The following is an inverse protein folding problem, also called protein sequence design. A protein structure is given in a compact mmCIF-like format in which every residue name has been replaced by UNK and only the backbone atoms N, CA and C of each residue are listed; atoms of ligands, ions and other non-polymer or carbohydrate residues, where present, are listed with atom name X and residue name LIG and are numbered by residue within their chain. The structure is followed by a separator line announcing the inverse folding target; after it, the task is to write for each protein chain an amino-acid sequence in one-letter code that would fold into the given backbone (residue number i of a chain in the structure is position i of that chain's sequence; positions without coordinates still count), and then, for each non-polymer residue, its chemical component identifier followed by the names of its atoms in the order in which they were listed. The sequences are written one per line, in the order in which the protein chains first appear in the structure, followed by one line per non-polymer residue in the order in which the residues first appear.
data_IF_921882547331
#
_entry.id   IF_921882547331
#
_cell.length_a   1.000
_cell.length_b   1.000
_cell.length_c   1.000
_cell.angle_alpha   90.00
_cell.angle_beta   90.00
_cell.angle_gamma   90.00
#
_symmetry.space_group_name_H-M   'P 1'
#
loop_
_entity.id
_entity.type
_entity.pdbx_description
1 polymer ?
#
# COMPACT_ATOMS: atom_id res chain seq x y z
N UNK A 1 -9.11 2.09 -65.90
CA UNK A 1 -8.02 3.02 -64.91
C UNK A 1 -9.97 3.36 -64.01
N UNK A 2 -10.37 2.69 -62.98
CA UNK A 2 -11.43 2.74 -62.58
C UNK A 2 -11.72 4.13 -61.32
N UNK A 3 -11.47 4.92 -61.34
CA UNK A 3 -11.66 6.11 -60.65
C UNK A 3 -13.10 5.99 -59.16
N UNK A 4 -12.32 5.43 -58.07
CA UNK A 4 -13.90 5.47 -56.83
C UNK A 4 -14.02 6.34 -56.58
N UNK A 5 -15.08 6.73 -56.67
CA UNK A 5 -15.92 7.91 -56.36
C UNK A 5 -16.16 7.82 -55.11
N UNK A 6 -15.73 9.01 -53.89
CA UNK A 6 -15.97 8.97 -52.57
C UNK A 6 -17.12 9.19 -52.69
N UNK A 7 -18.27 8.50 -51.85
CA UNK A 7 -19.20 9.19 -51.27
C UNK A 7 -19.35 10.02 -50.69
N UNK A 8 -19.61 11.60 -50.57
CA UNK A 8 -19.92 11.84 -49.41
C UNK A 8 -20.05 10.96 -47.69
N UNK A 9 -19.07 12.01 -46.64
CA UNK A 9 -19.51 11.12 -45.27
C UNK A 9 -20.43 11.46 -45.05
N UNK A 10 -21.29 10.63 -44.34
CA UNK A 10 -22.28 11.53 -43.59
C UNK A 10 -21.79 11.92 -42.43
N UNK A 11 -22.53 13.14 -41.77
CA UNK A 11 -22.55 14.21 -40.71
C UNK A 11 -22.27 13.46 -39.82
N UNK A 12 -22.99 12.12 -39.21
CA UNK A 12 -23.13 11.51 -38.31
C UNK A 12 -21.60 10.71 -38.54
N UNK A 13 -21.03 9.94 -39.32
CA UNK A 13 -19.30 9.67 -39.54
C UNK A 13 -18.40 10.45 -39.31
N UNK A 14 -18.60 12.13 -39.66
CA UNK A 14 -18.06 12.94 -39.39
C UNK A 14 -18.01 13.24 -37.65
N UNK A 15 -19.08 13.33 -36.81
CA UNK A 15 -19.52 13.27 -35.32
C UNK A 15 -18.52 12.22 -34.87
N UNK A 16 -18.98 11.46 -35.55
CA UNK A 16 -18.14 9.23 -34.94
C UNK A 16 -16.04 10.11 -34.52
N UNK A 17 -16.05 10.60 -35.90
CA UNK A 17 -14.58 10.24 -36.03
C UNK A 17 -13.82 11.46 -35.08
N UNK A 18 -14.25 12.99 -34.75
CA UNK A 18 -14.03 13.62 -33.89
C UNK A 18 -14.58 12.73 -32.21
N UNK A 19 -15.49 12.41 -31.70
CA UNK A 19 -15.40 11.72 -30.63
C UNK A 19 -14.34 10.86 -30.61
N UNK A 20 -13.93 9.78 -31.48
CA UNK A 20 -12.87 8.20 -31.29
C UNK A 20 -12.06 9.83 -31.33
N UNK A 21 -11.42 10.26 -31.65
CA UNK A 21 -10.23 11.41 -31.99
C UNK A 21 -9.64 11.35 -30.62
N UNK A 22 -10.96 12.51 -29.50
CA UNK A 22 -11.15 13.50 -28.68
C UNK A 22 -10.54 11.75 -27.35
N UNK A 23 -11.45 10.59 -27.56
CA UNK A 23 -11.37 9.68 -26.94
C UNK A 23 -9.93 9.29 -26.36
N UNK A 24 -9.32 9.24 -27.98
CA UNK A 24 -7.96 8.90 -27.80
C UNK A 24 -6.50 9.43 -27.89
N UNK A 25 -6.94 10.71 -27.73
CA UNK A 25 -5.88 11.77 -27.27
C UNK A 25 -5.93 11.59 -25.48
N UNK A 26 -7.40 11.51 -24.83
CA UNK A 26 -7.72 11.38 -23.99
C UNK A 26 -6.64 10.25 -23.06
N UNK A 27 -7.34 9.02 -23.82
CA UNK A 27 -6.30 7.63 -22.74
C UNK A 27 -5.10 7.74 -23.11
N UNK A 28 -4.24 8.54 -24.18
CA UNK A 28 -2.78 8.40 -24.95
C UNK A 28 -2.72 9.55 -23.60
N UNK A 29 -3.30 10.60 -23.28
CA UNK A 29 -2.63 11.59 -21.89
C UNK A 29 -2.77 11.22 -20.79
N UNK A 30 -4.39 10.05 -20.55
CA UNK A 30 -3.55 9.40 -19.25
C UNK A 30 -2.48 8.32 -18.95
N UNK A 31 -2.39 7.70 -19.88
CA UNK A 31 -1.32 6.91 -20.03
C UNK A 31 0.21 7.40 -20.27
N UNK A 32 0.34 8.74 -20.80
CA UNK A 32 1.47 9.69 -20.34
C UNK A 32 1.67 10.08 -18.66
N UNK A 33 0.47 10.56 -18.66
CA UNK A 33 0.45 10.63 -17.09
C UNK A 33 1.28 9.47 -15.94
N UNK A 34 0.61 8.72 -16.58
CA UNK A 34 0.60 7.41 -15.63
C UNK A 34 1.81 7.30 -15.21
N UNK A 35 2.61 6.81 -16.86
CA UNK A 35 4.04 6.45 -16.84
C UNK A 35 4.94 7.66 -16.02
N UNK A 36 4.40 8.95 -16.37
CA UNK A 36 5.36 9.87 -15.39
C UNK A 36 5.23 9.66 -14.06
N UNK A 37 4.16 9.45 -13.12
CA UNK A 37 4.03 8.95 -11.40
C UNK A 37 4.88 7.63 -11.33
N UNK A 38 4.91 6.86 -12.14
CA UNK A 38 5.76 5.44 -12.34
C UNK A 38 6.91 5.65 -12.26
N UNK A 39 8.10 6.29 -13.27
CA UNK A 39 9.06 6.55 -13.32
C UNK A 39 9.34 7.40 -12.60
N UNK A 40 8.87 8.16 -11.91
CA UNK A 40 9.14 9.34 -10.14
C UNK A 40 9.59 8.55 -9.48
N UNK A 41 8.51 7.69 -8.86
CA UNK A 41 8.91 6.24 -8.01
C UNK A 41 9.83 5.83 -8.12
N UNK A 42 10.50 5.09 -8.96
CA UNK A 42 11.60 4.52 -9.21
C UNK A 42 12.71 5.02 -8.74
N UNK A 43 12.85 6.01 -9.61
CA UNK A 43 14.29 7.44 -9.39
C UNK A 43 14.16 7.32 -7.80
N UNK A 44 12.93 8.01 -6.94
CA UNK A 44 12.95 8.27 -5.43
C UNK A 44 13.53 7.35 -4.58
N UNK A 45 12.92 6.07 -5.08
CA UNK A 45 13.54 5.16 -4.26
C UNK A 45 15.61 4.57 -4.36
N UNK A 46 15.66 4.82 -5.83
CA UNK A 46 16.86 4.11 -5.96
C UNK A 46 17.56 5.57 -5.34
N UNK A 47 17.40 6.45 -5.61
CA UNK A 47 18.28 7.65 -4.76
C UNK A 47 18.48 7.91 -3.01
N UNK A 48 17.31 7.39 -2.26
CA UNK A 48 17.36 7.29 -1.36
C UNK A 48 18.04 5.88 -0.12
N UNK A 49 18.39 5.30 -1.30
CA UNK A 49 19.00 4.01 -0.85
C UNK A 49 20.36 4.50 -0.52
N UNK A 50 20.92 5.22 -2.16
CA UNK A 50 22.35 5.92 -2.04
C UNK A 50 22.32 6.86 -1.09
N UNK A 51 22.06 7.74 -0.53
CA UNK A 51 21.67 9.13 0.14
C UNK A 51 21.66 8.37 1.75
N UNK A 52 21.35 6.85 2.39
CA UNK A 52 21.07 6.31 3.60
C UNK A 52 22.11 5.84 3.61
N UNK A 53 23.18 5.21 2.52
CA UNK A 53 24.59 4.66 2.50
C UNK A 53 25.69 5.27 2.96
N UNK A 54 25.27 6.89 2.50
CA UNK A 54 26.11 8.05 2.65
C UNK A 54 26.01 8.75 3.88
N UNK A 55 24.44 8.70 4.50
CA UNK A 55 24.30 9.12 6.08
C UNK A 55 24.76 8.07 7.00
N UNK A 56 24.75 7.04 7.09
CA UNK A 56 25.20 5.79 7.79
C UNK A 56 27.00 5.87 7.29
N UNK A 57 27.35 6.14 6.37
CA UNK A 57 28.81 5.96 6.54
C UNK A 57 29.82 6.97 6.95
N UNK A 58 28.95 8.74 7.25
CA UNK A 58 28.76 9.79 7.43
C UNK A 58 28.90 9.88 9.29
N UNK A 59 27.81 9.19 10.04
CA UNK A 59 27.66 8.38 11.01
C UNK A 59 28.36 8.17 12.27
N UNK A 60 28.88 7.04 10.87
CA UNK A 60 30.13 6.26 11.71
C UNK A 60 31.33 7.21 11.78
N UNK A 61 32.06 7.78 10.85
CA UNK A 61 32.93 8.65 11.17
C UNK A 61 32.92 9.63 12.33
N UNK A 62 31.75 10.47 12.29
CA UNK A 62 31.55 10.88 13.44
C UNK A 62 31.77 9.81 14.88
N UNK A 63 30.94 8.87 14.85
CA UNK A 63 31.49 8.12 16.59
C UNK A 63 32.78 7.40 16.47
N UNK A 64 33.44 7.88 15.25
CA UNK A 64 34.69 7.31 15.24
C UNK A 64 35.77 8.59 16.01
N UNK A 65 35.42 9.63 15.98
CA UNK A 65 35.79 11.01 16.16
C UNK A 65 35.33 11.13 17.39
N UNK A 66 34.66 11.36 17.94
CA UNK A 66 33.41 11.54 19.08
C UNK A 66 34.75 10.92 20.38
N UNK A 67 34.85 11.58 21.13
CA UNK A 67 35.56 10.86 22.27
C UNK A 67 35.08 9.81 23.19
N UNK A 68 35.27 8.67 23.21
CA UNK A 68 34.85 7.84 24.02
C UNK A 68 34.43 8.12 25.24
N UNK A 69 33.57 9.06 26.04
CA UNK A 69 33.21 8.39 27.36
C UNK A 69 33.70 7.56 28.02
N UNK A 70 34.27 7.39 28.97
CA UNK A 70 34.86 6.06 29.78
C UNK A 70 33.87 5.95 30.63
N UNK A 71 32.74 5.51 30.28
CA UNK A 71 31.67 4.91 31.21
C UNK A 71 32.42 4.56 32.13
N UNK A 72 32.49 4.72 33.67
CA UNK A 72 32.54 3.58 34.76
C UNK A 72 32.01 2.05 34.19
N UNK A 73 32.60 1.26 34.66
CA UNK A 73 32.22 -0.02 34.13
C UNK A 73 30.54 -0.56 35.43
N UNK A 74 30.62 0.39 36.12
CA UNK A 74 29.11 0.49 37.00
C UNK A 74 27.81 1.03 36.14
N UNK A 75 28.51 2.10 35.34
CA UNK A 75 27.35 3.02 34.75
C UNK A 75 27.23 2.30 33.48
N UNK A 76 27.99 1.51 32.84
CA UNK A 76 27.49 0.76 31.43
C UNK A 76 26.90 -0.37 32.27
N UNK A 77 27.11 -1.24 33.72
CA UNK A 77 26.13 -1.98 33.84
C UNK A 77 24.67 -1.96 33.78
N UNK A 78 24.73 -0.37 34.59
CA UNK A 78 23.35 0.21 35.04
C UNK A 78 22.72 0.98 33.52
N UNK A 79 23.54 1.21 32.57
CA UNK A 79 22.82 1.31 30.86
C UNK A 79 22.37 0.11 30.65
N UNK A 80 23.30 -1.15 30.55
CA UNK A 80 22.90 -1.95 30.06
C UNK A 80 21.92 -3.10 30.94
N UNK A 81 21.61 -2.60 31.83
CA UNK A 81 20.35 -3.33 32.32
C UNK A 81 19.38 -2.56 32.11
N UNK A 82 18.88 -1.12 32.20
CA UNK A 82 18.22 -0.16 31.32
C UNK A 82 17.53 -0.52 29.99
N UNK A 83 18.44 -1.21 29.30
CA UNK A 83 18.86 -1.03 28.01
C UNK A 83 17.95 -1.93 27.50
N UNK A 84 18.15 -2.94 28.45
CA UNK A 84 17.75 -4.47 28.27
C UNK A 84 16.12 -4.96 28.77
N UNK A 85 15.68 -3.83 29.75
CA UNK A 85 14.38 -3.66 30.07
C UNK A 85 13.21 -2.67 28.95
N UNK A 86 13.84 -2.11 28.34
CA UNK A 86 13.54 -1.13 27.34
C UNK A 86 13.67 -2.17 26.39
N UNK A 87 14.34 -2.86 25.95
CA UNK A 87 13.99 -3.81 25.18
C UNK A 87 13.06 -5.12 25.41
N UNK A 88 13.07 -5.57 26.25
CA UNK A 88 12.01 -6.60 26.97
C UNK A 88 10.33 -6.08 26.32
N UNK A 89 10.56 -4.55 27.49
CA UNK A 89 9.67 -3.91 27.00
C UNK A 89 8.86 -3.93 25.83
N UNK A 90 9.65 -3.49 24.85
CA UNK A 90 9.22 -3.30 22.90
C UNK A 90 9.20 -4.98 22.74
N UNK A 91 9.44 -6.03 23.12
CA UNK A 91 9.47 -7.34 22.57
C UNK A 91 8.12 -7.85 23.05
N UNK A 92 7.93 -7.14 24.62
CA UNK A 92 6.25 -7.76 24.71
C UNK A 92 5.32 -7.08 24.11
N UNK A 93 5.25 -5.70 24.21
CA UNK A 93 4.54 -4.53 23.63
C UNK A 93 4.08 -5.22 22.09
N UNK A 94 5.55 -5.55 21.15
CA UNK A 94 5.36 -6.06 19.70
C UNK A 94 4.34 -7.30 19.62
N UNK A 95 4.55 -8.53 21.15
CA UNK A 95 4.30 -9.40 20.61
C UNK A 95 2.32 -9.64 21.23
N UNK A 96 2.22 -8.69 22.14
CA UNK A 96 0.90 -8.29 22.18
C UNK A 96 0.13 -7.47 21.00
N UNK A 97 0.95 -7.01 20.54
CA UNK A 97 -0.07 -6.36 19.09
C UNK A 97 0.11 -7.45 17.88
N UNK A 98 1.46 -8.25 18.11
CA UNK A 98 0.94 -9.48 16.69
C UNK A 98 0.00 -10.21 17.24
N UNK A 99 -0.27 -10.65 18.68
CA UNK A 99 -1.73 -11.27 19.09
C UNK A 99 -2.30 -11.18 18.68
N UNK A 100 -2.61 -9.51 18.75
CA UNK A 100 -3.75 -8.76 18.52
C UNK A 100 -4.54 -8.76 16.86
N UNK A 101 -3.62 -8.69 16.39
CA UNK A 101 -4.34 -8.54 14.87
C UNK A 101 -4.05 -9.92 14.20
N UNK A 102 -3.33 -11.23 14.74
CA UNK A 102 -3.76 -12.73 14.70
C UNK A 102 -5.31 -13.14 14.62
N UNK A 103 -5.65 -12.50 15.88
CA UNK A 103 -7.06 -12.43 16.93
C UNK A 103 -8.17 -11.67 15.69
N UNK A 104 -7.44 -10.78 15.32
CA UNK A 104 -8.14 -9.63 14.21
C UNK A 104 -8.41 -10.63 12.82
N UNK A 105 -7.25 -11.04 12.60
CA UNK A 105 -7.60 -11.73 11.08
C UNK A 105 -8.31 -12.72 11.01
N UNK A 106 -8.32 -13.87 12.73
CA UNK A 106 -9.53 -14.86 12.48
C UNK A 106 -10.66 -14.67 12.65
N UNK A 107 -10.53 -13.33 13.31
CA UNK A 107 -12.10 -12.92 13.37
C UNK A 107 -12.86 -12.32 12.08
N UNK A 108 -11.96 -11.84 10.77
CA UNK A 108 -12.55 -11.66 9.98
C UNK A 108 -12.74 -12.93 8.96
N UNK A 109 -11.97 -13.84 8.89
CA UNK A 109 -12.29 -14.82 8.44
C UNK A 109 -13.21 -15.40 8.48
N UNK A 110 -13.84 -15.61 9.40
CA UNK A 110 -14.98 -16.22 10.07
C UNK A 110 -16.26 -15.18 9.95
N UNK A 111 -15.96 -14.02 9.96
CA UNK A 111 -17.16 -12.96 10.02
C UNK A 111 -17.56 -12.19 8.37
N UNK A 112 -16.27 -12.89 7.60
CA UNK A 112 -16.54 -12.42 6.20
C UNK A 112 -15.87 -13.71 5.19
N UNK A 113 -16.66 -14.20 4.15
CA UNK A 113 -16.37 -15.40 3.59
C UNK A 113 -17.16 -14.84 1.96
N UNK A 114 -16.02 -13.97 1.10
CA UNK A 114 -16.42 -14.34 -0.24
C UNK A 114 -17.23 -14.63 -1.17
N UNK A 115 -18.53 -14.76 -1.40
CA UNK A 115 -19.32 -15.79 -2.88
C UNK A 115 -18.09 -16.37 -3.88
N UNK A 116 -18.15 -17.32 -4.08
CA UNK A 116 -17.51 -17.80 -5.16
C UNK A 116 -17.19 -16.95 -6.69
N UNK A 117 -18.63 -15.72 -6.80
CA UNK A 117 -18.89 -15.32 -7.80
C UNK A 117 -18.36 -13.87 -7.55
N UNK A 118 -17.63 -13.51 -6.17
CA UNK A 118 -16.75 -12.47 -5.81
C UNK A 118 -15.33 -12.96 -5.88
N UNK A 119 -14.51 -14.47 -5.42
CA UNK A 119 -13.48 -14.76 -5.76
C UNK A 119 -13.66 -15.23 -7.32
N UNK A 120 -13.85 -15.50 -8.11
CA UNK A 120 -13.40 -15.61 -9.62
C UNK A 120 -15.11 -14.14 -10.30
N UNK A 121 -14.85 -12.83 -10.47
CA UNK A 121 -16.17 -12.12 -11.11
C UNK A 121 -15.84 -12.15 -12.63
N UNK A 122 -16.75 -12.69 -13.06
CA UNK A 122 -17.29 -12.70 -14.44
C UNK A 122 -16.67 -11.22 -15.44
N UNK A 123 -17.14 -10.59 -14.41
CA UNK A 123 -17.12 -8.91 -15.27
C UNK A 123 -16.55 -7.96 -14.76
N UNK A 124 -15.83 -7.05 -15.01
CA UNK A 124 -15.78 -5.56 -14.50
C UNK A 124 -16.82 -4.50 -13.48
N UNK A 125 -17.57 -5.41 -13.81
CA UNK A 125 -19.07 -4.79 -13.39
C UNK A 125 -19.35 -5.58 -11.81
N UNK A 126 -19.09 -7.03 -12.38
CA UNK A 126 -19.34 -7.65 -10.77
C UNK A 126 -18.11 -7.56 -9.74
N UNK A 127 -16.56 -7.06 -10.23
CA UNK A 127 -15.95 -6.85 -9.41
C UNK A 127 -15.98 -5.46 -8.57
N UNK A 128 -16.37 -4.92 -9.20
CA UNK A 128 -17.48 -3.40 -8.44
C UNK A 128 -18.09 -3.81 -7.71
N UNK A 129 -19.05 -4.52 -7.37
CA UNK A 129 -20.03 -4.77 -6.45
C UNK A 129 -19.43 -5.52 -5.57
N UNK A 130 -18.60 -6.70 -5.95
CA UNK A 130 -17.63 -7.55 -5.48
C UNK A 130 -16.97 -6.66 -3.99
N UNK A 131 -16.37 -5.69 -4.15
CA UNK A 131 -15.57 -4.80 -3.51
C UNK A 131 -16.34 -3.86 -2.76
N UNK A 132 -17.59 -3.10 -3.52
CA UNK A 132 -18.39 -2.66 -2.59
C UNK A 132 -18.76 -3.33 -1.36
N UNK A 133 -19.36 -4.88 -1.63
CA UNK A 133 -19.77 -5.19 -0.40
C UNK A 133 -18.31 -5.36 0.57
N UNK A 134 -17.38 -6.42 -0.01
CA UNK A 134 -16.42 -5.95 0.86
C UNK A 134 -16.23 -5.38 1.56
N UNK A 135 -15.83 -3.64 1.05
CA UNK A 135 -16.00 -2.98 1.70
C UNK A 135 -17.04 -2.61 2.83
N UNK A 136 -18.37 -2.37 2.52
CA UNK A 136 -19.45 -2.71 3.46
C UNK A 136 -19.17 -4.08 5.18
N UNK A 137 -18.67 -5.13 4.14
CA UNK A 137 -18.33 -5.89 5.64
C UNK A 137 -17.71 -5.25 6.28
N UNK A 138 -16.40 -4.74 5.74
CA UNK A 138 -15.27 -4.23 6.52
C UNK A 138 -15.95 -3.03 7.38
N UNK A 139 -16.10 -2.50 7.13
CA UNK A 139 -16.90 -1.33 7.99
C UNK A 139 -17.73 -2.04 9.21
N UNK A 140 -19.04 -3.18 8.84
CA UNK A 140 -19.61 -3.45 9.84
C UNK A 140 -18.46 -4.45 11.01
N UNK A 141 -17.43 -5.07 10.63
CA UNK A 141 -16.28 -5.83 10.96
C UNK A 141 -15.67 -5.47 12.12
N UNK A 142 -15.14 -3.87 11.30
CA UNK A 142 -14.44 -3.12 12.43
C UNK A 142 -15.41 -2.33 13.22
N UNK A 143 -16.89 -1.98 13.16
CA UNK A 143 -17.85 -1.37 14.33
C UNK A 143 -18.05 -2.70 15.26
N UNK A 144 -18.46 -3.55 14.77
CA UNK A 144 -18.15 -5.13 15.63
C UNK A 144 -16.89 -5.06 16.29
N UNK A 145 -15.53 -5.27 15.99
CA UNK A 145 -14.62 -5.65 16.70
C UNK A 145 -14.53 -4.43 17.77
N UNK A 146 -14.45 -3.06 17.57
CA UNK A 146 -14.73 -1.96 18.47
C UNK A 146 -15.74 -1.88 19.47
N UNK A 147 -17.10 -2.60 18.99
CA UNK A 147 -17.51 -2.99 20.24
C UNK A 147 -17.71 -4.29 21.32
N UNK A 148 -16.39 -4.86 20.76
CA UNK A 148 -16.12 -6.36 21.13
C UNK A 148 -16.97 -7.38 21.48
N UNK A 149 -17.61 -7.58 20.39
CA UNK A 149 -18.95 -8.46 20.10
C UNK A 149 -18.21 -9.78 19.45
N UNK A 150 -16.82 -9.61 18.87
CA UNK A 150 -16.04 -10.36 17.87
C UNK A 150 -15.40 -10.94 18.72
N UNK A 151 -15.06 -10.49 19.97
CA UNK A 151 -14.21 -11.22 21.13
C UNK A 151 -14.47 -12.18 21.85
N UNK A 152 -15.76 -12.37 21.83
CA UNK A 152 -16.87 -13.55 22.82
C UNK A 152 -16.85 -15.12 22.02
N UNK A 153 -16.28 -15.66 21.18
CA UNK A 153 -16.58 -16.93 20.93
C UNK A 153 -15.46 -17.61 21.36
N UNK A 154 -15.46 -18.09 23.01
CA UNK A 154 -14.21 -18.90 22.82
C UNK A 154 -15.49 -20.31 23.48
#
# INVERSE_FOLDING_TARGET
MARRRHKPLSPIAWLLGVIISVLGAYIVYQVRVAAIENMAQRQIERSQAAVQKIQLQQQVRQNLIAPRSTLSPDELARQETAERRRHAELVTAARLRQAELAAKDDAWDRFYQPSRACMYPESNQRKLVCEASANKARERFEAAWKAGQLQSQR
#
